data_IF_361259345041
#
_entry.id   IF_361259345041
#
_cell.length_a   1.000
_cell.length_b   1.000
_cell.length_c   1.000
_cell.angle_alpha   90.00
_cell.angle_beta   90.00
_cell.angle_gamma   90.00
#
_symmetry.space_group_name_H-M   'P 1'
#
loop_
_entity.id
_entity.type
_entity.pdbx_description
1 polymer ?
#
# COMPACT_ATOMS: atom_id res chain seq x y z
N UNK A 1 11.22 11.33 -13.59
CA UNK A 1 10.27 11.68 -12.93
C UNK A 1 9.00 11.21 -13.89
N UNK A 2 7.88 10.49 -13.78
CA UNK A 2 7.15 10.32 -14.72
C UNK A 2 6.04 11.24 -15.24
N UNK A 3 6.35 12.29 -16.59
CA UNK A 3 5.16 13.23 -16.82
C UNK A 3 4.08 12.83 -16.44
N UNK A 4 3.66 13.87 -15.75
CA UNK A 4 2.36 14.28 -15.46
C UNK A 4 1.90 13.61 -14.47
N UNK A 5 2.91 13.47 -13.47
CA UNK A 5 2.48 12.65 -11.99
C UNK A 5 2.66 13.53 -10.80
N UNK A 6 1.36 13.92 -10.42
CA UNK A 6 1.32 14.14 -8.74
C UNK A 6 1.61 13.46 -7.83
N UNK A 7 2.84 14.15 -6.78
CA UNK A 7 3.11 13.71 -5.31
C UNK A 7 2.83 14.57 -4.29
N UNK A 8 2.33 14.03 -3.38
CA UNK A 8 2.31 14.70 -1.84
C UNK A 8 3.03 13.97 -1.18
N UNK A 9 4.27 15.47 -1.07
CA UNK A 9 5.53 14.88 -0.65
C UNK A 9 5.17 15.58 0.82
N UNK A 10 4.85 15.80 1.74
CA UNK A 10 4.34 16.46 3.20
C UNK A 10 4.64 15.21 3.80
N UNK A 11 5.10 15.63 5.18
CA UNK A 11 5.76 14.46 5.86
C UNK A 11 5.05 14.37 6.82
N UNK A 12 4.55 13.14 6.85
CA UNK A 12 4.04 12.45 8.40
C UNK A 12 4.92 12.32 9.41
N UNK A 13 5.75 13.53 10.40
CA UNK A 13 6.68 13.52 11.45
C UNK A 13 5.58 13.65 12.54
N UNK A 14 4.56 12.31 12.46
CA UNK A 14 3.86 12.14 13.66
C UNK A 14 4.89 11.79 14.99
N UNK A 15 5.97 11.82 15.31
CA UNK A 15 7.19 11.64 16.41
C UNK A 15 7.23 13.01 16.79
N UNK A 16 7.58 14.21 16.12
CA UNK A 16 7.58 15.62 16.41
C UNK A 16 6.28 16.34 17.06
N UNK A 17 5.03 15.65 17.14
CA UNK A 17 3.29 15.79 17.88
C UNK A 17 3.31 15.10 19.32
N UNK A 18 3.01 15.57 20.18
CA UNK A 18 2.35 15.12 21.19
C UNK A 18 1.65 13.81 21.45
N UNK A 19 1.73 12.93 21.50
CA UNK A 19 0.78 11.62 21.56
C UNK A 19 -0.91 11.76 21.36
N UNK A 20 -0.97 12.92 21.87
CA UNK A 20 -2.54 13.48 22.11
C UNK A 20 -3.08 13.75 20.85
N UNK A 21 -2.12 14.35 19.87
CA UNK A 21 -2.44 15.04 18.71
C UNK A 21 -2.38 14.22 17.16
N UNK A 22 -1.38 12.79 18.07
CA UNK A 22 -1.03 12.15 16.38
C UNK A 22 -1.66 11.77 15.30
N UNK A 23 -3.45 11.33 16.05
CA UNK A 23 -4.53 10.92 15.40
C UNK A 23 -4.85 12.25 14.50
N UNK A 24 -5.40 12.88 14.96
CA UNK A 24 -5.60 14.38 14.51
C UNK A 24 -4.49 15.14 13.19
N UNK A 25 -3.22 14.89 13.89
CA UNK A 25 -2.22 15.19 12.36
C UNK A 25 -2.44 14.00 11.56
N UNK A 26 -2.31 13.20 11.59
CA UNK A 26 -2.42 11.57 10.57
C UNK A 26 -3.99 12.35 9.69
N UNK A 27 -5.01 12.15 10.03
CA UNK A 27 -6.23 12.27 9.72
C UNK A 27 -5.90 13.38 9.33
N UNK A 28 -5.44 14.75 9.30
CA UNK A 28 -5.35 15.92 8.50
C UNK A 28 -4.39 15.42 7.24
N UNK A 29 -3.41 15.37 7.71
CA UNK A 29 -2.43 14.88 7.03
C UNK A 29 -2.76 14.10 5.53
N UNK A 30 -3.75 12.86 5.80
CA UNK A 30 -4.22 11.70 5.26
C UNK A 30 -5.55 12.39 3.92
N UNK A 31 -6.00 13.46 4.81
CA UNK A 31 -6.98 13.92 4.45
C UNK A 31 -6.21 15.26 3.04
N UNK A 32 -5.41 15.68 3.07
CA UNK A 32 -4.58 16.12 2.21
C UNK A 32 -4.20 16.16 0.93
N UNK A 33 -3.94 14.68 1.54
CA UNK A 33 -3.15 13.48 0.42
C UNK A 33 -4.27 13.23 -0.46
N UNK A 34 -5.32 12.47 0.02
CA UNK A 34 -6.77 12.67 -0.99
C UNK A 34 -7.43 13.46 -1.65
N UNK A 35 -7.62 14.84 -1.33
CA UNK A 35 -7.33 15.99 -1.62
C UNK A 35 -6.29 16.59 -3.06
N UNK A 36 -4.72 16.23 -2.49
CA UNK A 36 -3.94 16.95 -3.58
C UNK A 36 -3.95 15.32 -4.66
N UNK A 37 -4.26 14.31 -3.98
CA UNK A 37 -3.95 13.14 -5.70
C UNK A 37 -6.04 13.21 -6.31
N UNK A 38 -6.96 14.08 -6.04
CA UNK A 38 -7.86 13.57 -6.23
C UNK A 38 -8.62 13.62 -7.97
N UNK A 39 -7.46 14.15 -9.01
CA UNK A 39 -7.71 14.25 -10.08
C UNK A 39 -6.99 12.60 -10.92
N UNK A 40 -5.97 11.92 -9.97
CA UNK A 40 -4.99 11.12 -10.20
C UNK A 40 -5.98 9.83 -10.74
N UNK A 41 -5.99 9.15 -11.97
CA UNK A 41 -6.58 8.03 -12.47
C UNK A 41 -5.84 6.29 -11.69
N UNK A 42 -4.59 6.77 -11.26
CA UNK A 42 -4.11 5.70 -10.43
C UNK A 42 -3.01 6.31 -9.45
N UNK A 43 -3.40 5.87 -8.27
CA UNK A 43 -2.52 6.13 -6.95
C UNK A 43 -1.44 4.85 -6.65
N UNK A 44 -0.18 5.16 -6.40
CA UNK A 44 0.67 4.76 -5.47
C UNK A 44 1.04 4.42 -4.32
N UNK A 45 1.08 4.01 -3.39
CA UNK A 45 1.51 4.65 -1.96
C UNK A 45 2.67 3.46 -1.34
N UNK A 46 3.73 4.00 -1.01
CA UNK A 46 4.69 3.57 -0.22
C UNK A 46 5.20 3.66 1.14
N UNK A 47 4.53 3.30 2.07
CA UNK A 47 4.45 3.48 3.51
C UNK A 47 6.14 2.27 3.76
N UNK A 48 7.15 2.95 4.49
CA UNK A 48 8.27 2.66 4.93
C UNK A 48 8.30 1.10 5.71
N UNK A 49 6.87 1.35 6.53
CA UNK A 49 6.67 -0.50 7.13
C UNK A 49 5.47 -1.61 6.63
N UNK A 50 5.07 -0.75 5.35
CA UNK A 50 4.32 -1.53 5.10
C UNK A 50 2.88 -1.05 5.54
N UNK A 51 1.91 -2.10 5.13
CA UNK A 51 0.37 -2.22 5.52
C UNK A 51 0.14 -2.48 7.30
N UNK A 52 -0.58 -1.61 7.66
CA UNK A 52 -1.69 -2.65 9.12
C UNK A 52 -2.33 -2.62 9.15
N UNK A 53 -2.98 -3.23 10.16
CA UNK A 53 -4.51 -3.50 10.65
C UNK A 53 -5.21 -1.95 11.04
N UNK A 54 -6.20 -1.73 11.05
CA UNK A 54 -7.20 -0.84 11.82
C UNK A 54 -7.44 -0.86 13.16
N UNK A 55 -6.40 -1.13 13.93
CA UNK A 55 -6.76 -1.36 15.45
C UNK A 55 -6.20 0.07 16.36
N UNK A 56 -7.29 0.45 16.62
CA UNK A 56 -6.83 2.36 17.31
C UNK A 56 -6.03 2.25 18.40
N UNK A 57 -5.56 0.97 19.19
CA UNK A 57 -4.49 0.71 19.45
C UNK A 57 -3.23 1.12 18.92
N UNK A 58 -3.15 0.88 17.63
CA UNK A 58 -1.46 1.57 17.23
C UNK A 58 -1.34 2.66 16.94
N UNK A 59 -2.75 3.63 16.85
CA UNK A 59 -3.02 5.02 15.99
C UNK A 59 -2.03 5.84 17.13
N UNK A 60 -1.80 5.78 18.12
CA UNK A 60 -1.19 6.32 18.85
C UNK A 60 0.93 6.09 18.58
N UNK A 61 1.19 5.38 18.64
CA UNK A 61 2.60 5.40 18.12
C UNK A 61 3.40 5.89 17.17
N UNK A 62 4.83 6.35 17.22
CA UNK A 62 5.50 7.06 16.29
C UNK A 62 5.39 5.44 15.25
N UNK A 63 5.55 4.62 15.29
CA UNK A 63 5.44 3.57 14.26
C UNK A 63 4.22 3.49 13.51
N UNK A 64 3.24 3.63 14.03
CA UNK A 64 2.28 4.10 13.25
C UNK A 64 2.72 4.71 11.81
N UNK A 65 2.73 5.71 11.96
CA UNK A 65 3.05 7.08 11.09
C UNK A 65 4.42 6.74 10.33
N UNK A 66 4.83 5.39 9.86
CA UNK A 66 5.45 4.73 8.88
C UNK A 66 4.37 3.44 8.26
N UNK A 67 3.77 3.24 8.61
CA UNK A 67 2.59 2.21 8.25
C UNK A 67 1.27 3.16 7.58
N UNK A 68 0.72 2.21 6.70
CA UNK A 68 -0.44 2.41 5.78
C UNK A 68 -1.71 1.33 6.45
N UNK A 69 -2.79 1.87 7.43
CA UNK A 69 -4.14 1.57 7.83
C UNK A 69 -4.94 0.69 6.65
N UNK A 70 -5.60 -0.11 7.07
CA UNK A 70 -6.55 -0.59 5.39
C UNK A 70 -7.31 0.10 4.81
N UNK A 71 -8.26 1.11 6.33
CA UNK A 71 -8.65 2.24 5.79
C UNK A 71 -8.41 2.90 4.98
N UNK A 72 -7.25 3.56 5.11
CA UNK A 72 -6.56 4.62 4.31
C UNK A 72 -6.51 3.73 2.80
N UNK A 73 -6.13 2.33 2.50
CA UNK A 73 -5.92 2.15 1.30
C UNK A 73 -7.21 1.39 0.81
N UNK A 74 -8.47 1.76 1.27
CA UNK A 74 -9.98 1.48 0.73
C UNK A 74 -10.06 2.70 -0.13
N UNK A 75 -9.75 3.86 0.82
CA UNK A 75 -10.22 5.19 0.51
C UNK A 75 -9.25 5.97 -0.40
N UNK A 76 -7.99 5.30 -0.71
CA UNK A 76 -7.13 5.66 -1.97
C UNK A 76 -7.15 5.19 -2.80
N UNK A 77 -8.11 3.91 -2.55
CA UNK A 77 -8.91 2.86 -3.97
C UNK A 77 -10.26 3.44 -4.72
N UNK A 78 -10.62 4.59 -3.91
CA UNK A 78 -12.08 4.70 -4.11
C UNK A 78 -12.32 5.46 -5.66
N UNK A 79 -12.75 4.63 -6.45
CA UNK A 79 -13.21 4.74 -7.85
C UNK A 79 -11.93 4.90 -8.93
N UNK A 80 -10.75 4.43 -8.63
CA UNK A 80 -9.68 4.23 -9.05
C UNK A 80 -8.79 3.12 -8.75
N UNK A 81 -7.71 2.64 -9.79
CA UNK A 81 -7.03 1.82 -8.97
C UNK A 81 -5.70 2.35 -8.28
N UNK A 82 -5.07 1.67 -7.09
CA UNK A 82 -4.42 1.94 -6.12
C UNK A 82 -3.48 0.93 -6.18
N UNK A 83 -2.17 0.98 -6.45
CA UNK A 83 -1.16 0.01 -5.79
C UNK A 83 -0.05 0.07 -4.35
N UNK A 84 -0.12 -0.77 -3.48
CA UNK A 84 -0.02 -0.22 -2.30
C UNK A 84 1.43 -1.18 -2.23
N UNK A 85 2.73 -0.79 -2.11
CA UNK A 85 3.70 -1.34 -1.82
C UNK A 85 3.86 -1.87 -0.07
N UNK A 86 3.78 -3.26 -0.17
CA UNK A 86 4.47 -3.53 1.33
C UNK A 86 5.69 -4.07 1.32
N UNK A 87 6.59 -3.84 2.59
CA UNK A 87 7.44 -4.74 3.10
C UNK A 87 7.16 -5.59 3.34
N UNK A 88 7.34 -7.27 2.96
CA UNK A 88 7.31 -8.18 3.99
C UNK A 88 7.99 -8.44 5.34
N UNK A 89 6.63 -9.29 6.12
CA UNK A 89 7.44 -9.08 7.34
C UNK A 89 7.71 -11.08 7.81
N UNK A 90 8.14 -11.17 9.05
CA UNK A 90 7.94 -12.55 9.44
C UNK A 90 6.99 -12.65 10.11
N UNK A 91 6.02 -12.38 9.81
CA UNK A 91 4.53 -13.18 9.66
C UNK A 91 4.74 -14.72 10.01
N UNK A 92 4.24 -15.46 11.19
CA UNK A 92 3.71 -16.93 11.20
C UNK A 92 3.19 -17.75 10.07
N UNK A 93 3.14 -18.15 9.22
CA UNK A 93 2.95 -18.66 8.08
C UNK A 93 3.68 -18.52 6.82
N UNK A 94 4.48 -17.23 6.72
CA UNK A 94 5.10 -16.78 6.10
C UNK A 94 4.61 -16.27 4.83
N UNK A 95 5.63 -15.53 4.07
CA UNK A 95 4.85 -14.33 2.95
C UNK A 95 3.92 -14.64 2.46
N UNK A 96 3.24 -16.08 2.02
CA UNK A 96 2.50 -16.52 1.30
C UNK A 96 0.87 -16.15 2.64
N UNK A 97 1.05 -16.63 3.73
CA UNK A 97 0.23 -16.46 4.80
C UNK A 97 0.00 -14.83 5.00
N UNK A 98 0.69 -14.44 4.87
CA UNK A 98 0.68 -12.71 4.82
C UNK A 98 -0.11 -11.86 3.90
N UNK A 99 0.63 -12.27 2.46
CA UNK A 99 0.06 -11.90 0.98
C UNK A 99 -1.64 -12.47 1.50
N UNK A 100 -1.78 -13.70 1.29
CA UNK A 100 -3.18 -13.81 1.66
C UNK A 100 -3.89 -13.27 2.69
N UNK A 101 -3.64 -13.15 4.12
CA UNK A 101 -4.56 -12.73 4.76
C UNK A 101 -4.70 -10.77 4.32
N UNK A 102 -3.81 -10.45 4.23
CA UNK A 102 -3.39 -8.47 3.49
C UNK A 102 -4.61 -8.38 2.45
N UNK A 103 -4.65 -9.14 1.48
CA UNK A 103 -5.91 -9.07 0.58
C UNK A 103 -7.38 -9.62 1.11
N UNK A 104 -7.38 -10.52 1.97
CA UNK A 104 -8.73 -10.61 2.80
C UNK A 104 -8.84 -9.61 3.49
N UNK A 105 -7.79 -8.80 4.12
CA UNK A 105 -8.03 -7.52 5.12
C UNK A 105 -8.84 -6.37 4.06
N UNK A 106 -7.80 -6.42 3.08
CA UNK A 106 -8.34 -5.20 2.26
C UNK A 106 -9.74 -5.54 1.76
N UNK A 107 -10.21 -6.28 1.45
CA UNK A 107 -11.71 -6.96 1.18
C UNK A 107 -12.20 -6.24 -0.16
N UNK A 108 -11.50 -5.70 -1.20
CA UNK A 108 -11.48 -5.02 -2.27
C UNK A 108 -11.09 -5.94 -3.53
N UNK A 109 -11.70 -5.95 -4.61
CA UNK A 109 -11.02 -6.86 -5.74
C UNK A 109 -9.75 -6.61 -6.19
N UNK A 110 -8.52 -7.33 -5.65
CA UNK A 110 -7.35 -7.39 -5.76
C UNK A 110 -6.45 -8.23 -6.25
N UNK A 111 -4.65 -8.34 -6.90
CA UNK A 111 -4.28 -9.41 -6.44
C UNK A 111 -2.91 -8.65 -6.28
N UNK A 112 -1.60 -9.45 -6.00
CA UNK A 112 -0.56 -9.33 -5.19
C UNK A 112 0.60 -9.45 -5.92
N UNK A 113 1.38 -8.94 -6.80
CA UNK A 113 2.84 -8.66 -7.39
C UNK A 113 3.62 -9.20 -6.34
N UNK A 114 4.71 -10.35 -6.37
CA UNK A 114 5.64 -10.66 -5.49
C UNK A 114 6.92 -10.49 -5.85
N UNK A 115 7.73 -9.67 -5.51
CA UNK A 115 9.49 -9.71 -5.50
C UNK A 115 10.01 -10.47 -4.52
N UNK A 116 10.60 -11.73 -5.11
CA UNK A 116 10.95 -12.66 -3.92
C UNK A 116 12.77 -12.09 -3.85
N UNK A 117 13.24 -11.59 -4.55
CA UNK A 117 14.90 -11.55 -4.22
C UNK A 117 15.27 -10.54 -2.57
N UNK A 118 16.02 -11.31 -2.16
CA UNK A 118 17.13 -11.00 -1.24
C UNK A 118 16.14 -10.34 -0.06
N UNK A 119 15.54 -9.13 -0.40
CA UNK A 119 14.39 -8.47 1.02
C UNK A 119 12.93 -8.40 0.62
N UNK A 120 11.94 -9.65 0.42
CA UNK A 120 10.92 -9.68 -0.23
C UNK A 120 10.08 -8.19 -0.13
N UNK A 121 9.16 -7.98 -1.07
CA UNK A 121 8.57 -7.19 -1.47
C UNK A 121 7.07 -7.24 -1.91
N UNK A 122 5.99 -7.15 -1.73
CA UNK A 122 4.37 -7.31 -2.40
C UNK A 122 4.18 -5.93 -2.43
N UNK A 123 3.18 -5.54 -4.35
CA UNK A 123 2.58 -4.80 -4.78
C UNK A 123 1.14 -5.66 -4.50
N UNK A 124 0.38 -4.46 -3.76
CA UNK A 124 -0.69 -4.80 -3.66
C UNK A 124 -1.75 -3.87 -4.64
N UNK A 125 -2.62 -4.57 -5.83
CA UNK A 125 -3.04 -3.59 -7.02
C UNK A 125 -4.43 -4.25 -6.62
N UNK A 126 -5.26 -2.72 -6.39
CA UNK A 126 -6.52 -2.71 -5.62
C UNK A 126 -7.06 -1.93 -7.20
N UNK A 127 -8.45 -2.85 -7.23
CA UNK A 127 -9.69 -1.88 -8.15
C UNK A 127 -8.94 -1.70 -9.82
N UNK A 128 -8.12 -2.73 -10.21
CA UNK A 128 -7.44 -2.87 -11.62
C UNK A 128 -8.31 -3.13 -12.28
N UNK A 129 -8.44 -2.21 -13.57
CA UNK A 129 -9.53 -2.40 -15.08
C UNK A 129 -8.55 -3.75 -15.88
N UNK A 130 -8.87 -4.28 -16.69
CA UNK A 130 -8.39 -5.07 -17.93
C UNK A 130 -7.36 -4.35 -18.10
N UNK A 131 -6.93 -3.22 -18.59
CA UNK A 131 -5.88 -3.15 -19.49
C UNK A 131 -4.41 -2.51 -18.20
N UNK A 132 -4.83 -2.33 -17.38
CA UNK A 132 -3.52 -2.43 -15.50
C UNK A 132 -3.40 -3.95 -14.90
N UNK A 133 -4.50 -4.51 -15.45
CA UNK A 133 -4.33 -6.02 -14.98
C UNK A 133 -3.79 -6.24 -16.13
N UNK A 134 -3.48 -6.42 -17.32
CA UNK A 134 -2.98 -6.94 -18.17
C UNK A 134 -1.48 -6.50 -18.69
N UNK A 135 -0.98 -5.48 -18.23
CA UNK A 135 0.21 -4.37 -17.70
C UNK A 135 0.85 -5.14 -16.55
N UNK A 136 0.41 -5.55 -15.82
CA UNK A 136 0.97 -6.01 -14.65
C UNK A 136 1.34 -7.65 -14.88
N UNK A 137 0.58 -8.34 -16.07
CA UNK A 137 0.99 -9.48 -16.73
C UNK A 137 2.66 -9.44 -17.16
N UNK A 138 2.59 -9.06 -18.13
CA UNK A 138 3.45 -8.27 -18.96
C UNK A 138 4.58 -8.09 -17.90
N UNK A 139 4.49 -6.92 -16.72
CA UNK A 139 5.15 -6.46 -16.39
C UNK A 139 5.86 -7.45 -15.30
N UNK A 140 5.38 -8.74 -14.92
CA UNK A 140 5.39 -10.16 -14.06
C UNK A 140 6.69 -11.14 -15.22
N UNK A 141 6.17 -11.21 -16.67
CA UNK A 141 6.99 -11.80 -17.84
C UNK A 141 7.64 -10.96 -17.66
N UNK A 142 8.38 -10.20 -17.95
CA UNK A 142 9.34 -9.21 -18.36
C UNK A 142 10.92 -9.66 -17.14
N UNK A 143 10.06 -9.25 -15.93
CA UNK A 143 10.78 -8.86 -14.69
C UNK A 143 10.89 -10.73 -13.69
N UNK A 144 10.53 -11.39 -14.23
CA UNK A 144 10.29 -12.85 -14.01
C UNK A 144 11.54 -13.51 -13.80
N UNK A 145 12.79 -13.39 -14.43
CA UNK A 145 14.35 -13.36 -14.18
C UNK A 145 14.85 -12.87 -13.21
N UNK A 146 14.76 -12.49 -12.06
CA UNK A 146 14.33 -11.42 -11.14
C UNK A 146 13.42 -11.73 -10.02
N UNK A 147 12.88 -12.65 -10.12
CA UNK A 147 11.75 -13.32 -9.23
C UNK A 147 10.67 -12.58 -8.91
N UNK A 148 9.99 -11.66 -9.89
CA UNK A 148 9.22 -11.34 -9.57
C UNK A 148 7.74 -12.07 -10.35
N UNK A 149 6.51 -12.24 -9.88
CA UNK A 149 5.80 -12.69 -10.31
C UNK A 149 4.04 -12.06 -9.72
N UNK A 150 3.34 -12.45 -10.49
CA UNK A 150 1.96 -12.97 -9.72
C UNK A 150 1.83 -13.86 -8.55
N UNK A 151 0.90 -12.89 -8.02
CA UNK A 151 1.05 -14.05 -6.48
C UNK A 151 -0.47 -14.90 -7.10
N UNK A 152 -0.91 -16.03 -7.20
CA UNK A 152 -2.00 -16.89 -7.26
C UNK A 152 -2.03 -17.59 -5.93
N UNK A 153 -3.43 -17.70 -5.06
CA UNK A 153 -3.84 -18.11 -4.54
C UNK A 153 -3.98 -19.70 -4.37
N UNK A 154 -3.08 -20.78 -3.56
CA UNK A 154 -3.12 -21.71 -3.79
C UNK A 154 -4.93 -22.37 -3.19
#
# INVERSE_FOLDING_TARGET
>A
MLENAEFYEESLNVASCPISERRRFRKAWFAGALEKLAECDIVFADPDNGIVDDDDRRKGSAKFGKQIPIDEIRRLAEGRCAIIYHHNTRRPGGHDAEVNHLLSEIALPSFAIRAKAHSPRTFFVINADEEIAERCKIFCERWGKMKVSLYHQL
#
